data_IF_195695662738
#
_entry.id   IF_195695662738
#
_cell.length_a   1.000
_cell.length_b   1.000
_cell.length_c   1.000
_cell.angle_alpha   90.00
_cell.angle_beta   90.00
_cell.angle_gamma   90.00
#
_symmetry.space_group_name_H-M   'P 1'
#
loop_
_entity.id
_entity.type
_entity.pdbx_description
1 polymer ?
#
# COMPACT_ATOMS: atom_id res chain seq x y z
N UNK A 1 -6.96 -23.75 -1.00
CA UNK A 1 -8.54 -23.29 -1.75
C UNK A 1 -8.04 -22.59 -2.83
N UNK A 2 -8.73 -22.48 -4.07
CA UNK A 2 -9.34 -21.85 -5.94
C UNK A 2 -9.91 -21.00 -5.00
N UNK A 3 -9.81 -19.48 -5.53
CA UNK A 3 -11.07 -18.43 -5.53
C UNK A 3 -12.16 -18.98 -6.77
N UNK A 4 -13.21 -19.29 -6.29
CA UNK A 4 -14.30 -19.46 -7.11
C UNK A 4 -14.46 -18.86 -8.57
N UNK A 5 -14.63 -19.59 -9.72
CA UNK A 5 -14.91 -19.28 -11.07
C UNK A 5 -15.86 -17.87 -11.43
N UNK A 6 -15.46 -16.89 -11.90
CA UNK A 6 -16.48 -16.09 -12.67
C UNK A 6 -18.00 -17.16 -13.03
N UNK A 7 -18.89 -16.60 -12.91
CA UNK A 7 -20.48 -17.49 -13.72
C UNK A 7 -20.86 -16.41 -14.74
N UNK A 8 -21.57 -17.17 -15.66
CA UNK A 8 -21.78 -16.69 -16.60
C UNK A 8 -22.81 -15.62 -16.36
N UNK A 9 -23.43 -14.63 -16.99
CA UNK A 9 -24.06 -13.48 -16.67
C UNK A 9 -25.48 -13.85 -16.61
N UNK A 10 -25.81 -14.67 -17.16
CA UNK A 10 -27.66 -15.14 -17.34
C UNK A 10 -27.52 -15.64 -15.97
N UNK A 11 -26.27 -16.40 -15.20
CA UNK A 11 -26.40 -16.58 -13.68
C UNK A 11 -26.76 -15.80 -12.89
N UNK A 12 -25.49 -15.12 -13.36
CA UNK A 12 -25.28 -13.44 -12.37
C UNK A 12 -26.77 -12.78 -11.88
N UNK A 13 -27.55 -12.17 -13.43
CA UNK A 13 -28.77 -12.24 -12.96
C UNK A 13 -29.67 -12.68 -12.76
N UNK A 14 -29.88 -13.88 -12.12
CA UNK A 14 -30.70 -14.49 -11.75
C UNK A 14 -30.22 -14.56 -10.30
N UNK A 15 -29.06 -14.37 -9.69
CA UNK A 15 -28.86 -14.48 -8.26
C UNK A 15 -29.19 -12.67 -8.11
N UNK A 16 -28.99 -11.97 -8.89
CA UNK A 16 -29.30 -10.43 -8.36
C UNK A 16 -30.70 -10.42 -7.80
N UNK A 17 -31.63 -11.00 -8.93
CA UNK A 17 -32.94 -11.56 -9.06
C UNK A 17 -33.39 -11.43 -7.57
N UNK A 18 -33.07 -13.19 -7.20
CA UNK A 18 -33.22 -13.72 -6.04
C UNK A 18 -33.15 -13.08 -4.75
N UNK A 19 -31.84 -12.16 -4.94
CA UNK A 19 -31.36 -11.40 -3.87
C UNK A 19 -32.07 -9.96 -3.61
N UNK A 20 -32.80 -9.51 -4.61
CA UNK A 20 -33.82 -8.09 -4.47
C UNK A 20 -32.72 -7.29 -4.94
N UNK A 21 -31.63 -7.50 -5.50
CA UNK A 21 -30.64 -5.97 -6.27
C UNK A 21 -30.78 -5.81 -6.89
N UNK A 22 -31.18 -4.56 -7.12
CA UNK A 22 -31.61 -4.09 -8.20
C UNK A 22 -29.89 -3.26 -9.20
N UNK A 23 -30.14 -3.01 -10.67
CA UNK A 23 -29.04 -2.88 -11.23
C UNK A 23 -28.42 -1.42 -10.21
N UNK A 24 -29.35 -0.88 -10.17
CA UNK A 24 -28.46 0.42 -9.61
C UNK A 24 -27.97 -0.10 -8.04
N UNK A 25 -28.36 -0.56 -7.59
CA UNK A 25 -28.09 -1.11 -6.19
C UNK A 25 -26.81 -2.05 -6.58
N UNK A 26 -26.54 -2.96 -7.29
CA UNK A 26 -25.08 -3.64 -7.40
C UNK A 26 -24.75 -2.78 -8.08
N UNK A 27 -24.30 -1.49 -9.08
CA UNK A 27 -23.45 -0.72 -9.52
C UNK A 27 -22.97 0.32 -8.09
N UNK A 28 -23.74 0.74 -7.10
CA UNK A 28 -23.28 1.10 -6.63
C UNK A 28 -22.63 0.38 -5.24
N UNK A 29 -22.77 -1.17 -5.38
CA UNK A 29 -22.29 -1.70 -4.47
C UNK A 29 -20.97 -2.51 -4.89
N UNK A 30 -20.61 -2.63 -6.11
CA UNK A 30 -19.57 -2.38 -6.68
C UNK A 30 -18.41 -1.39 -6.51
N UNK A 31 -19.22 0.24 -7.01
CA UNK A 31 -17.98 1.08 -6.40
C UNK A 31 -17.98 1.34 -5.20
N UNK A 32 -18.90 1.02 -3.98
CA UNK A 32 -18.55 1.07 -2.77
C UNK A 32 -17.18 0.04 -2.36
N UNK A 33 -17.51 -1.06 -2.99
CA UNK A 33 -16.77 -2.53 -2.71
C UNK A 33 -15.06 -1.98 -3.58
N UNK A 34 -15.12 -1.57 -4.60
CA UNK A 34 -13.94 -1.08 -4.87
C UNK A 34 -13.39 0.18 -4.80
N UNK A 35 -14.25 1.55 -3.84
CA UNK A 35 -13.39 2.26 -3.00
C UNK A 35 -13.04 2.08 -1.38
N UNK A 36 -13.66 0.63 -1.23
CA UNK A 36 -13.29 0.20 0.21
C UNK A 36 -11.71 -0.41 -0.36
N UNK A 37 -11.63 -1.20 -1.35
CA UNK A 37 -10.82 -1.65 -1.49
C UNK A 37 -9.23 -0.84 -1.63
N UNK A 38 -9.81 0.27 -2.47
CA UNK A 38 -8.71 0.95 -2.71
C UNK A 38 -8.06 2.04 -1.71
N UNK A 39 -9.03 2.17 -0.48
CA UNK A 39 -8.87 3.01 0.64
C UNK A 39 -8.27 2.43 1.78
N UNK A 40 -8.58 0.99 1.83
CA UNK A 40 -8.70 0.29 2.89
C UNK A 40 -7.42 -1.13 2.49
N UNK A 41 -7.19 -1.12 1.28
CA UNK A 41 -6.25 -2.48 0.59
C UNK A 41 -7.22 -3.91 1.08
N UNK A 42 -7.52 -4.56 2.71
CA UNK A 42 -8.36 -5.48 3.35
C UNK A 42 -8.73 -4.59 4.11
N UNK A 43 -10.40 -5.20 4.22
CA UNK A 43 -11.65 -4.41 5.38
C UNK A 43 -12.63 -5.89 5.10
N UNK A 44 -13.19 -5.74 5.99
CA UNK A 44 -14.45 -7.39 6.44
C UNK A 44 -15.62 -5.99 5.70
N UNK A 45 -16.76 -7.38 5.75
CA UNK A 45 -17.82 -6.55 5.32
C UNK A 45 -18.73 -6.44 6.11
N UNK A 46 -18.56 -6.26 7.82
CA UNK A 46 -18.56 -5.91 8.64
C UNK A 46 -17.93 -4.26 8.51
N UNK A 47 -17.24 -3.98 8.39
CA UNK A 47 -16.68 -2.34 8.35
C UNK A 47 -17.03 -2.01 7.41
N UNK A 48 -17.33 -3.09 6.26
CA UNK A 48 -17.33 -1.58 4.86
C UNK A 48 -19.68 -1.24 4.97
N UNK A 49 -19.71 -2.14 5.69
CA UNK A 49 -21.37 -1.56 6.07
C UNK A 49 -21.26 -0.48 7.15
N UNK A 50 -20.66 -0.41 8.04
CA UNK A 50 -20.33 0.53 9.12
C UNK A 50 -19.78 1.91 8.27
N UNK A 51 -19.09 1.86 7.74
CA UNK A 51 -18.90 2.95 6.75
C UNK A 51 -19.99 3.66 5.89
N UNK A 52 -20.26 2.80 5.13
CA UNK A 52 -21.80 3.02 4.65
C UNK A 52 -22.60 3.86 5.11
N UNK A 53 -22.83 3.26 6.26
CA UNK A 53 -23.63 3.94 7.36
C UNK A 53 -23.15 5.20 7.20
N UNK A 54 -22.19 5.46 7.83
CA UNK A 54 -21.44 6.47 8.51
C UNK A 54 -21.40 7.91 7.34
N UNK A 55 -21.67 7.08 5.96
CA UNK A 55 -21.49 8.37 4.54
C UNK A 55 -22.50 8.33 4.00
N UNK A 56 -23.66 7.44 4.65
CA UNK A 56 -24.98 7.20 3.89
C UNK A 56 -25.48 8.50 3.58
N UNK A 57 -25.84 9.01 5.17
CA UNK A 57 -26.91 10.38 5.88
C UNK A 57 -26.07 11.53 4.96
N UNK A 58 -24.53 11.48 4.26
CA UNK A 58 -24.16 12.70 3.70
C UNK A 58 -24.28 12.80 2.16
N UNK A 59 -24.17 11.62 1.96
CA UNK A 59 -23.83 11.33 0.48
C UNK A 59 -25.02 11.32 -0.43
N UNK A 60 -26.27 11.32 0.01
CA UNK A 60 -27.26 10.58 -0.36
C UNK A 60 -27.55 9.23 -0.99
N UNK A 61 -27.08 8.25 -0.46
CA UNK A 61 -26.58 6.93 -1.02
C UNK A 61 -28.36 6.11 -0.98
N UNK A 62 -28.06 4.98 -2.05
CA UNK A 62 -28.80 4.39 -1.83
C UNK A 62 -29.19 3.63 -0.56
N UNK A 63 -30.71 3.44 -0.36
CA UNK A 63 -30.50 2.30 1.48
C UNK A 63 -30.50 0.92 0.93
N UNK A 64 -29.18 0.65 1.73
CA UNK A 64 -28.80 -0.52 1.61
C UNK A 64 -28.98 -1.58 2.58
N UNK A 65 -29.72 -2.64 3.02
CA UNK A 65 -30.34 -3.24 4.03
C UNK A 65 -28.71 -4.18 4.42
N UNK A 66 -28.02 -3.92 5.38
CA UNK A 66 -26.86 -4.92 6.12
C UNK A 66 -27.01 -6.29 5.38
N UNK A 67 -28.40 -7.31 5.76
CA UNK A 67 -28.41 -8.23 5.03
C UNK A 67 -28.75 -8.60 3.24
N UNK A 68 -28.42 -7.39 2.53
CA UNK A 68 -28.84 -7.24 1.29
C UNK A 68 -26.81 -7.30 0.84
N UNK A 69 -26.14 -6.06 1.94
CA UNK A 69 -25.10 -6.25 1.30
C UNK A 69 -24.50 -7.87 1.52
N UNK A 70 -24.40 -8.30 2.56
CA UNK A 70 -24.25 -10.15 3.11
C UNK A 70 -24.58 -10.72 1.38
N UNK A 71 -25.72 -10.65 1.03
CA UNK A 71 -26.05 -10.94 -0.34
C UNK A 71 -25.27 -10.91 -1.28
N UNK A 72 -24.90 -9.55 -1.67
CA UNK A 72 -23.49 -9.61 -2.97
C UNK A 72 -22.80 -9.86 -2.40
N UNK A 73 -22.31 -9.99 -1.60
CA UNK A 73 -20.71 -10.57 -0.98
C UNK A 73 -20.87 -11.84 -2.02
N UNK A 74 -21.53 -13.14 -2.00
CA UNK A 74 -21.26 -14.17 -2.59
C UNK A 74 -21.84 -14.10 -3.80
N UNK A 75 -22.32 -12.91 -4.66
CA UNK A 75 -22.51 -12.64 -6.14
C UNK A 75 -21.29 -12.08 -6.67
N UNK A 76 -20.37 -11.16 -6.15
CA UNK A 76 -19.33 -10.43 -6.70
C UNK A 76 -18.09 -11.19 -6.21
N UNK A 77 -18.02 -12.06 -5.80
CA UNK A 77 -17.35 -13.08 -5.66
C UNK A 77 -17.11 -13.85 -6.82
N UNK A 78 -18.56 -14.01 -7.49
CA UNK A 78 -18.57 -14.88 -8.29
C UNK A 78 -18.11 -14.13 -10.05
N UNK A 79 -18.05 -13.09 -9.88
CA UNK A 79 -17.57 -11.92 -10.97
C UNK A 79 -16.11 -12.00 -11.44
N UNK A 80 -15.93 -10.97 -12.49
CA UNK A 80 -14.58 -10.44 -12.81
C UNK A 80 -14.29 -8.51 -12.14
N UNK A 81 -14.10 -9.10 -10.88
CA UNK A 81 -14.45 -7.05 -10.43
C UNK A 81 -12.67 -7.10 -9.67
N UNK A 82 -12.55 -5.34 -9.66
CA UNK A 82 -10.92 -4.83 -9.41
C UNK A 82 -10.59 -5.30 -7.99
N UNK A 83 -11.41 -5.90 -7.43
CA UNK A 83 -11.29 -6.81 -6.23
C UNK A 83 -11.43 -8.04 -5.80
N UNK A 84 -11.35 -8.74 -4.66
CA UNK A 84 -11.42 -10.16 -4.16
C UNK A 84 -12.66 -9.79 -3.26
N UNK A 85 -13.53 -11.17 -2.67
CA UNK A 85 -13.91 -10.98 -1.91
C UNK A 85 -13.95 -12.86 -1.18
N UNK A 86 -12.94 -12.83 -0.15
CA UNK A 86 -12.73 -14.02 0.17
C UNK A 86 -13.38 -14.92 1.66
N UNK A 87 -13.48 -15.83 2.21
CA UNK A 87 -14.07 -16.52 3.13
C UNK A 87 -13.11 -16.37 4.14
N UNK A 88 -13.24 -15.81 5.37
CA UNK A 88 -12.33 -15.71 6.52
C UNK A 88 -11.51 -17.15 6.33
N UNK A 89 -12.13 -18.24 5.81
CA UNK A 89 -11.48 -19.55 6.16
C UNK A 89 -10.73 -19.76 4.71
N UNK A 90 -11.03 -18.62 3.77
CA UNK A 90 -9.94 -18.85 2.48
C UNK A 90 -8.23 -18.38 3.16
N UNK A 91 -8.08 -17.27 3.81
CA UNK A 91 -7.68 -16.47 4.23
C UNK A 91 -6.11 -17.36 6.17
N UNK A 92 -7.74 -17.55 6.86
CA UNK A 92 -6.89 -18.35 7.80
C UNK A 92 -7.82 -19.61 8.07
N UNK A 93 -6.78 -20.79 7.51
CA UNK A 93 -7.34 -21.76 7.47
C UNK A 93 -8.27 -22.45 8.73
N UNK A 94 -8.08 -21.87 10.04
CA UNK A 94 -8.29 -22.42 11.36
C UNK A 94 -9.76 -21.51 11.41
N UNK A 95 -10.44 -20.33 11.22
CA UNK A 95 -11.31 -19.67 11.48
C UNK A 95 -12.58 -20.40 10.80
N UNK A 96 -13.74 -20.11 11.28
CA UNK A 96 -15.10 -20.28 10.73
C UNK A 96 -15.95 -19.12 9.97
N UNK A 97 -16.12 -19.99 8.76
CA UNK A 97 -16.97 -18.79 7.86
C UNK A 97 -18.08 -18.58 8.22
N UNK A 98 -18.11 -16.81 8.31
CA UNK A 98 -19.67 -16.07 8.47
C UNK A 98 -19.61 -14.79 7.44
N UNK A 99 -20.44 -14.30 6.98
CA UNK A 99 -20.63 -13.41 5.32
C UNK A 99 -20.12 -12.49 6.15
N UNK A 100 -19.93 -12.22 7.58
CA UNK A 100 -19.66 -10.85 8.23
C UNK A 100 -18.26 -10.54 8.00
N UNK A 101 -17.28 -11.78 7.98
CA UNK A 101 -16.18 -12.05 8.45
C UNK A 101 -15.48 -12.39 6.98
N UNK A 102 -16.57 -12.20 5.98
CA UNK A 102 -15.69 -11.99 4.69
C UNK A 102 -14.65 -10.90 4.51
N UNK A 103 -14.13 -10.65 3.90
CA UNK A 103 -13.00 -10.03 3.74
C UNK A 103 -13.16 -9.27 2.16
N UNK A 104 -13.20 -8.52 2.07
CA UNK A 104 -12.94 -7.32 0.45
C UNK A 104 -11.56 -7.07 0.52
N UNK A 105 -10.60 -7.40 -0.92
CA UNK A 105 -9.53 -7.33 -0.63
C UNK A 105 -9.01 -6.81 -2.23
N UNK A 106 -8.14 -5.88 -2.30
CA UNK A 106 -7.66 -5.03 -3.47
C UNK A 106 -6.94 -6.25 -4.18
N UNK A 107 -6.74 -6.41 -5.53
CA UNK A 107 -6.28 -7.34 -6.46
C UNK A 107 -4.70 -7.43 -6.24
N UNK A 108 -3.86 -6.36 -5.95
CA UNK A 108 -2.20 -5.94 -5.42
C UNK A 108 -2.44 -6.81 -4.60
N UNK A 109 -2.90 -6.47 -3.42
CA UNK A 109 -2.34 -7.81 -2.26
C UNK A 109 -2.51 -8.69 -2.24
N UNK A 110 -2.86 -9.42 -3.24
CA UNK A 110 -3.14 -10.98 -3.44
C UNK A 110 -1.87 -11.57 -4.38
N UNK A 111 -0.67 -12.06 -4.26
CA UNK A 111 -0.03 -13.24 -5.04
C UNK A 111 -0.36 -14.14 -5.38
N UNK A 112 0.21 -15.00 -6.63
CA UNK A 112 -0.34 -16.69 -6.58
C UNK A 112 1.08 -17.08 -5.38
N UNK A 113 0.70 -18.61 -5.43
CA UNK A 113 1.49 -19.18 -4.27
C UNK A 113 1.28 -19.48 -3.00
N UNK A 114 2.60 -20.09 -2.06
CA UNK A 114 2.41 -20.31 -0.93
C UNK A 114 2.23 -19.05 -0.50
N UNK A 115 3.07 -17.91 -0.34
CA UNK A 115 2.97 -16.35 0.25
C UNK A 115 1.32 -15.87 -0.30
N UNK A 116 0.43 -16.59 -0.80
CA UNK A 116 -0.65 -15.54 -1.71
C UNK A 116 -1.63 -14.12 -0.66
N UNK A 117 -1.50 -14.85 0.66
CA UNK A 117 -2.19 -13.98 1.54
C UNK A 117 -0.92 -13.30 2.56
N UNK A 118 0.07 -13.44 2.44
CA UNK A 118 1.04 -12.72 3.00
C UNK A 118 0.99 -11.13 3.30
N UNK A 119 0.49 -10.08 2.31
CA UNK A 119 -0.03 -9.17 2.48
C UNK A 119 -0.78 -8.70 2.71
N UNK A 120 -2.03 -9.66 2.82
CA UNK A 120 -3.60 -9.37 3.38
C UNK A 120 -3.20 -9.88 4.72
N UNK A 121 -2.56 -10.76 5.45
CA UNK A 121 -2.36 -11.23 6.67
C UNK A 121 -1.76 -10.00 7.25
N UNK A 122 -0.41 -9.45 7.05
CA UNK A 122 0.23 -8.31 7.39
C UNK A 122 -0.87 -7.24 7.53
N UNK A 123 -1.31 -6.39 6.41
CA UNK A 123 -2.26 -5.70 6.96
C UNK A 123 -3.66 -5.82 8.15
N UNK A 124 -3.91 -7.32 7.72
CA UNK A 124 -4.95 -7.53 8.81
C UNK A 124 -4.09 -7.52 10.42
N UNK A 125 -3.07 -8.00 10.41
CA UNK A 125 -2.36 -7.70 12.05
C UNK A 125 -2.45 -6.49 12.29
N UNK A 126 -1.33 -5.63 11.51
CA UNK A 126 -0.75 -4.15 11.50
C UNK A 126 -2.43 -3.32 12.16
N UNK A 127 -3.39 -3.58 11.40
CA UNK A 127 -4.11 -2.89 11.51
C UNK A 127 -5.18 -2.79 12.55
N UNK A 128 -4.82 -3.80 13.59
CA UNK A 128 -5.71 -3.81 14.86
C UNK A 128 -4.98 -2.36 15.99
N UNK A 129 -4.19 -1.65 15.70
CA UNK A 129 -3.61 -1.19 16.39
C UNK A 129 -4.15 0.30 16.51
N UNK A 130 -5.34 0.34 15.14
CA UNK A 130 -5.59 1.82 14.40
C UNK A 130 -7.00 1.78 14.65
N UNK A 131 -7.68 2.96 14.82
CA UNK A 131 -9.51 2.53 14.36
C UNK A 131 -9.86 2.77 12.95
N UNK A 132 -10.63 2.44 12.71
CA UNK A 132 -11.19 2.49 11.20
C UNK A 132 -11.47 3.93 10.67
N UNK A 133 -10.93 4.41 9.81
CA UNK A 133 -11.30 5.48 8.60
C UNK A 133 -12.26 5.58 8.43
N UNK A 134 -13.18 7.21 8.55
CA UNK A 134 -14.52 7.17 8.07
C UNK A 134 -14.60 8.44 7.55
N UNK A 135 -14.37 8.19 5.91
CA UNK A 135 -14.07 9.65 4.93
C UNK A 135 -15.44 9.93 4.81
N UNK A 136 -15.55 11.45 3.87
CA UNK A 136 -16.39 12.26 3.76
C UNK A 136 -17.12 11.14 2.96
N UNK A 137 -16.63 11.15 2.21
CA UNK A 137 -17.28 10.23 0.48
C UNK A 137 -16.29 9.04 0.04
N UNK A 138 -17.15 8.07 0.61
CA UNK A 138 -15.99 6.84 0.59
C UNK A 138 -15.72 6.41 -1.33
N UNK A 139 -17.15 7.02 -2.06
CA UNK A 139 -17.06 7.00 -3.33
C UNK A 139 -16.07 8.22 -4.36
N UNK A 140 -14.90 8.82 -3.43
CA UNK A 140 -14.04 9.43 -3.49
C UNK A 140 -12.74 8.54 -4.38
N UNK A 141 -12.68 7.41 -3.67
CA UNK A 141 -11.35 6.72 -4.03
C UNK A 141 -11.99 5.68 -4.81
N UNK A 142 -13.11 5.65 -5.41
CA UNK A 142 -12.94 4.35 -6.39
C UNK A 142 -11.89 4.49 -7.54
N UNK A 143 -11.34 5.65 -8.11
CA UNK A 143 -10.34 5.52 -9.01
C UNK A 143 -9.22 5.92 -8.66
N UNK A 144 -8.99 5.71 -7.02
CA UNK A 144 -7.75 6.21 -7.17
C UNK A 144 -6.52 7.08 -7.83
N UNK A 145 -7.12 7.87 -7.48
CA UNK A 145 -6.13 9.23 -8.36
C UNK A 145 -5.22 9.41 -7.72
N UNK A 146 -4.24 10.02 -8.65
CA UNK A 146 -2.87 10.31 -7.77
C UNK A 146 -2.98 11.16 -7.35
N UNK A 147 -1.99 11.79 -6.01
CA UNK A 147 -2.05 12.66 -4.74
C UNK A 147 -1.23 13.94 -5.80
N UNK A 148 -1.66 14.59 -5.30
CA UNK A 148 -0.40 15.91 -5.27
C UNK A 148 1.19 15.43 -5.05
N UNK A 149 1.02 14.93 -3.65
CA UNK A 149 2.09 14.75 -3.33
C UNK A 149 3.19 13.36 -4.81
N UNK A 150 2.22 12.77 -5.15
CA UNK A 150 2.79 11.48 -6.27
C UNK A 150 3.19 12.00 -7.16
N UNK A 151 2.67 13.26 -7.72
CA UNK A 151 2.67 14.05 -8.16
C UNK A 151 4.02 14.82 -8.94
N UNK A 152 4.54 15.09 -7.63
CA UNK A 152 5.84 15.78 -7.70
C UNK A 152 7.18 15.14 -6.65
N UNK A 153 6.83 14.05 -6.83
CA UNK A 153 7.94 12.94 -6.40
C UNK A 153 8.06 12.53 -7.42
N UNK A 154 6.58 11.82 -8.55
CA UNK A 154 7.05 11.43 -9.88
C UNK A 154 7.63 12.65 -10.59
N UNK A 155 7.85 13.74 -10.93
CA UNK A 155 8.14 14.60 -11.48
C UNK A 155 9.72 14.69 -11.24
N UNK A 156 9.96 14.50 -9.72
CA UNK A 156 11.27 14.44 -9.59
C UNK A 156 12.26 13.52 -10.19
N UNK A 157 11.48 12.30 -9.69
CA UNK A 157 12.48 10.81 -10.24
C UNK A 157 12.80 11.47 -11.90
N UNK A 158 11.56 11.64 -12.18
CA UNK A 158 11.63 12.08 -13.73
C UNK A 158 13.15 12.76 -14.47
N UNK A 159 13.65 13.94 -13.65
CA UNK A 159 14.90 14.46 -14.07
C UNK A 159 15.83 13.69 -13.64
N UNK A 160 16.07 12.55 -12.86
CA UNK A 160 16.98 12.23 -12.76
C UNK A 160 18.15 11.52 -13.36
N UNK A 161 18.91 11.61 -13.65
CA UNK A 161 19.87 11.32 -14.97
C UNK A 161 20.87 10.06 -14.22
N UNK A 162 20.71 8.58 -14.97
CA UNK A 162 21.60 7.61 -15.04
C UNK A 162 23.08 8.38 -15.75
N UNK A 163 23.67 8.50 -14.50
CA UNK A 163 25.12 9.35 -14.61
C UNK A 163 26.32 8.15 -14.60
N UNK A 164 26.18 7.19 -13.63
CA UNK A 164 27.50 6.07 -13.71
C UNK A 164 27.86 4.78 -15.25
N UNK A 165 28.83 5.02 -15.54
CA UNK A 165 29.66 4.45 -16.50
C UNK A 165 29.19 3.13 -16.40
N UNK A 166 29.36 2.30 -15.71
CA UNK A 166 28.72 1.30 -15.34
C UNK A 166 28.04 1.12 -13.83
N UNK A 167 27.15 -0.40 -14.35
CA UNK A 167 25.85 -0.51 -13.30
C UNK A 167 26.03 -1.93 -13.22
N UNK A 168 25.84 -2.54 -11.68
CA UNK A 168 25.44 -4.10 -11.67
C UNK A 168 24.59 -4.73 -12.20
N UNK A 169 24.52 -5.99 -12.77
CA UNK A 169 23.47 -7.02 -12.78
C UNK A 169 23.61 -7.74 -12.47
N UNK A 170 22.51 -8.56 -12.63
CA UNK A 170 21.79 -9.59 -11.63
C UNK A 170 22.72 -10.48 -10.66
N UNK A 171 24.21 -10.79 -11.11
CA UNK A 171 25.34 -11.52 -10.52
C UNK A 171 25.89 -10.19 -9.75
N UNK A 172 25.89 -9.29 -9.88
CA UNK A 172 26.40 -8.27 -8.94
C UNK A 172 27.93 -7.86 -9.93
N UNK A 173 27.67 -8.19 -11.25
CA UNK A 173 29.32 -8.19 -12.32
C UNK A 173 28.46 -6.85 -12.90
N UNK A 174 30.00 -5.79 -12.91
CA UNK A 174 30.07 -4.75 -13.72
C UNK A 174 29.42 -4.94 -15.23
N UNK A 175 28.50 -4.24 -15.68
CA UNK A 175 28.36 -3.86 -16.93
C UNK A 175 28.46 -2.55 -17.64
N UNK A 176 28.91 -2.20 -18.93
CA UNK A 176 28.39 -0.78 -19.73
C UNK A 176 26.81 -0.35 -19.21
N UNK A 177 26.65 0.85 -18.75
CA UNK A 177 25.44 0.97 -18.76
C UNK A 177 24.94 1.81 -19.69
N UNK A 178 23.86 1.27 -20.14
CA UNK A 178 22.96 1.03 -21.72
C UNK A 178 22.43 2.81 -21.19
N UNK A 179 22.20 3.18 -19.98
CA UNK A 179 21.13 4.72 -20.13
C UNK A 179 22.40 5.53 -19.35
N UNK A 180 23.30 5.98 -19.84
CA UNK A 180 24.50 6.70 -19.16
C UNK A 180 23.73 7.99 -20.05
N UNK A 181 23.71 9.38 -19.27
CA UNK A 181 23.32 10.49 -19.55
C UNK A 181 21.81 10.62 -19.90
N UNK A 182 20.85 9.50 -19.78
CA UNK A 182 19.19 9.74 -20.10
C UNK A 182 18.92 9.92 -18.63
N UNK A 183 17.28 10.44 -18.63
CA UNK A 183 16.81 10.70 -17.41
C UNK A 183 15.92 9.76 -17.35
N UNK A 184 15.22 9.22 -16.43
CA UNK A 184 14.26 8.32 -15.47
C UNK A 184 13.52 8.01 -16.64
N UNK A 185 12.82 9.57 -17.05
CA UNK A 185 11.47 8.88 -17.78
C UNK A 185 11.62 8.51 -19.03
N UNK A 186 12.98 8.62 -19.95
CA UNK A 186 13.50 8.04 -21.02
C UNK A 186 13.48 7.28 -21.36
N UNK A 187 13.41 5.92 -20.93
CA UNK A 187 13.76 4.28 -20.47
C UNK A 187 13.03 4.07 -19.48
N UNK A 188 13.19 2.43 -19.78
CA UNK A 188 12.32 1.35 -19.08
C UNK A 188 13.53 0.46 -18.20
N UNK A 189 13.71 0.71 -17.18
CA UNK A 189 14.34 -0.30 -16.02
C UNK A 189 13.58 -1.72 -16.04
N UNK A 190 14.33 -2.40 -15.46
CA UNK A 190 14.00 -4.18 -15.41
C UNK A 190 15.00 -4.15 -14.34
N UNK A 191 14.82 -4.46 -13.14
CA UNK A 191 15.11 -4.76 -11.74
C UNK A 191 16.13 -5.99 -11.58
N UNK A 192 16.70 -5.92 -10.57
CA UNK A 192 17.44 -7.28 -10.52
C UNK A 192 16.43 -8.39 -10.08
N UNK A 193 15.61 -7.17 -8.98
CA UNK A 193 14.19 -7.96 -8.01
C UNK A 193 13.65 -8.59 -9.63
N UNK A 194 13.23 -8.17 -10.69
CA UNK A 194 11.99 -8.47 -11.70
C UNK A 194 12.55 -9.67 -12.43
N UNK A 195 14.08 -9.79 -12.76
CA UNK A 195 14.83 -10.38 -13.16
C UNK A 195 14.77 -12.13 -12.45
N UNK A 196 15.23 -12.08 -11.29
CA UNK A 196 15.04 -12.98 -10.25
C UNK A 196 13.98 -13.47 -10.22
N UNK A 197 12.64 -13.06 -10.16
CA UNK A 197 11.33 -13.40 -9.79
C UNK A 197 11.08 -14.29 -11.34
N UNK A 198 11.22 -13.51 -12.54
CA UNK A 198 11.33 -13.93 -13.93
C UNK A 198 11.48 -15.03 -14.17
N UNK A 199 13.32 -15.33 -13.49
CA UNK A 199 13.72 -16.54 -13.93
C UNK A 199 13.16 -17.53 -12.61
N UNK A 200 13.07 -17.34 -11.61
CA UNK A 200 12.49 -18.09 -10.76
C UNK A 200 11.00 -18.77 -10.81
N UNK A 201 9.99 -17.95 -11.51
CA UNK A 201 8.63 -18.18 -11.38
C UNK A 201 8.22 -17.91 -13.26
N UNK A 202 8.45 -17.30 -13.55
CA UNK A 202 7.97 -17.19 -15.06
C UNK A 202 7.90 -18.33 -16.24
N UNK A 203 9.01 -19.27 -15.72
CA UNK A 203 8.95 -20.54 -16.47
C UNK A 203 8.05 -21.36 -15.80
N UNK A 204 7.17 -21.29 -14.76
CA UNK A 204 6.13 -22.15 -13.92
C UNK A 204 5.03 -22.21 -14.98
N UNK A 205 4.51 -23.60 -14.67
CA UNK A 205 3.17 -23.32 -15.52
C UNK A 205 2.18 -23.08 -14.46
N UNK A 206 1.07 -22.59 -14.76
CA UNK A 206 -0.25 -22.48 -14.14
C UNK A 206 0.15 -20.96 -13.16
N UNK A 207 -0.74 -20.57 -12.12
CA UNK A 207 -1.54 -19.36 -11.90
C UNK A 207 -0.20 -18.65 -11.33
N UNK A 208 0.94 -19.33 -10.76
CA UNK A 208 2.26 -18.51 -10.44
C UNK A 208 3.35 -17.74 -11.57
N UNK A 209 3.47 -19.23 -12.94
CA UNK A 209 3.87 -18.40 -13.45
C UNK A 209 3.54 -17.46 -14.98
N UNK A 210 1.96 -17.36 -14.89
CA UNK A 210 1.24 -16.47 -15.31
C UNK A 210 1.32 -14.86 -14.90
N UNK A 211 0.76 -15.04 -13.40
CA UNK A 211 0.69 -14.09 -12.72
C UNK A 211 2.38 -13.28 -12.95
N UNK A 212 3.25 -13.83 -12.63
CA UNK A 212 4.57 -13.06 -13.13
C UNK A 212 4.94 -12.12 -14.26
N UNK A 213 4.38 -13.42 -15.21
CA UNK A 213 4.43 -12.89 -16.76
C UNK A 213 4.31 -11.64 -16.89
N UNK A 214 2.31 -11.73 -16.32
CA UNK A 214 1.72 -10.50 -16.22
C UNK A 214 2.26 -9.04 -15.86
N UNK A 215 3.16 -9.60 -14.62
CA UNK A 215 3.73 -8.37 -13.38
C UNK A 215 4.48 -7.83 -14.39
N UNK A 216 5.51 -8.67 -15.05
CA UNK A 216 6.87 -7.95 -15.70
C UNK A 216 6.30 -7.33 -16.95
N UNK A 217 5.25 -7.74 -17.56
CA UNK A 217 4.82 -7.28 -18.76
C UNK A 217 4.20 -5.74 -18.78
N UNK A 218 3.10 -5.74 -17.44
CA UNK A 218 3.03 -4.43 -16.85
C UNK A 218 3.91 -3.88 -16.63
N UNK A 219 5.02 -4.17 -15.56
CA UNK A 219 6.32 -3.05 -15.60
C UNK A 219 6.88 -2.74 -16.88
N UNK A 220 7.12 -3.67 -17.58
CA UNK A 220 7.85 -3.44 -19.19
C UNK A 220 6.63 -2.31 -20.15
N UNK A 221 5.28 -1.45 -19.61
CA UNK A 221 4.67 -0.39 -20.04
C UNK A 221 5.40 0.53 -19.03
N UNK A 222 6.14 1.05 -18.39
CA UNK A 222 6.35 2.53 -17.41
C UNK A 222 7.86 2.63 -17.53
N UNK A 223 7.30 3.76 -17.59
CA UNK A 223 9.43 4.22 -17.41
C UNK A 223 10.27 3.92 -16.18
N UNK A 224 11.15 4.09 -15.99
CA UNK A 224 12.18 3.67 -14.93
C UNK A 224 11.24 4.79 -13.77
N UNK A 225 11.34 5.80 -13.60
CA UNK A 225 10.55 6.44 -12.94
C UNK A 225 9.21 6.25 -12.43
N UNK A 226 8.35 5.67 -13.05
CA UNK A 226 6.83 5.73 -12.92
C UNK A 226 7.11 4.41 -11.85
N UNK A 227 7.50 3.25 -12.56
CA UNK A 227 8.19 2.12 -12.11
C UNK A 227 8.67 2.08 -10.54
N UNK A 228 9.67 2.98 -10.27
CA UNK A 228 10.15 3.26 -8.91
C UNK A 228 9.43 3.43 -8.00
N UNK A 229 8.09 4.47 -8.56
CA UNK A 229 6.97 5.17 -7.37
C UNK A 229 6.16 4.06 -7.38
N UNK A 230 6.04 3.29 -8.33
CA UNK A 230 4.83 2.36 -7.88
C UNK A 230 5.40 1.46 -7.02
N UNK A 231 6.63 1.14 -7.41
CA UNK A 231 7.54 -0.08 -6.50
C UNK A 231 7.29 0.60 -5.01
N UNK A 232 7.99 1.63 -4.91
CA UNK A 232 7.71 2.22 -3.14
C UNK A 232 6.50 2.32 -3.06
N UNK A 233 5.38 2.85 -3.57
CA UNK A 233 4.11 2.79 -3.21
C UNK A 233 3.37 1.22 -2.39
N UNK A 234 3.56 0.39 -3.53
CA UNK A 234 2.91 -1.31 -3.17
C UNK A 234 3.95 -1.65 -2.01
N UNK A 235 5.29 -1.74 -1.90
CA UNK A 235 5.92 -1.99 -0.58
C UNK A 235 5.70 -1.50 0.87
N UNK A 236 5.46 0.02 0.62
CA UNK A 236 4.69 0.52 1.45
C UNK A 236 3.17 0.36 1.76
N UNK A 237 2.66 -0.14 1.07
CA UNK A 237 1.00 -0.54 1.68
C UNK A 237 0.83 -2.20 1.64
N UNK A 238 1.77 -2.64 1.38
CA UNK A 238 1.57 -4.10 1.36
C UNK A 238 2.15 -4.17 3.11
N UNK A 239 2.76 -3.76 3.89
CA UNK A 239 3.65 -4.37 4.81
C UNK A 239 3.75 -2.69 5.78
N UNK A 240 4.01 -3.08 6.87
CA UNK A 240 4.64 -1.83 7.75
C UNK A 240 6.31 -1.60 7.97
N UNK A 241 6.89 -1.80 6.41
CA UNK A 241 8.02 -1.65 6.37
C UNK A 241 8.57 -0.17 6.65
N UNK A 242 9.38 -0.29 7.95
CA UNK A 242 9.87 0.64 8.41
C UNK A 242 10.59 1.83 7.42
N UNK A 243 10.32 2.76 7.42
CA UNK A 243 10.88 4.14 6.57
C UNK A 243 12.23 3.69 6.35
N UNK A 244 13.14 3.50 6.82
CA UNK A 244 14.40 3.59 6.26
C UNK A 244 14.52 2.46 5.47
N UNK A 245 13.93 1.44 5.96
CA UNK A 245 13.81 0.05 5.16
C UNK A 245 13.70 0.28 3.47
N UNK A 246 12.35 0.92 3.79
CA UNK A 246 11.71 1.00 1.98
C UNK A 246 12.77 2.62 1.08
N UNK A 247 12.80 3.11 2.09
CA UNK A 247 14.22 4.30 1.61
C UNK A 247 15.22 3.56 1.26
N UNK A 248 15.85 2.59 2.22
CA UNK A 248 17.03 2.08 0.81
C UNK A 248 17.17 0.95 -0.04
N UNK A 249 15.63 0.56 -0.20
CA UNK A 249 15.35 -0.33 -1.56
C UNK A 249 15.66 0.53 -2.59
N UNK A 250 14.77 1.49 -2.05
CA UNK A 250 15.10 2.85 -3.40
C UNK A 250 15.90 3.19 -3.82
N UNK A 251 17.00 3.59 -2.82
CA UNK A 251 18.24 3.90 -3.46
C UNK A 251 18.88 3.09 -3.89
N UNK A 252 19.15 1.68 -3.32
CA UNK A 252 19.46 0.14 -3.88
C UNK A 252 18.61 0.63 -5.85
N UNK A 253 17.51 0.47 -5.78
CA UNK A 253 17.01 0.39 -7.15
C UNK A 253 17.26 1.78 -8.32
N UNK A 254 17.69 2.66 -7.94
CA UNK A 254 18.41 4.02 -7.90
C UNK A 254 19.57 3.55 -8.44
N UNK A 255 20.28 3.18 -7.85
CA UNK A 255 21.84 2.77 -7.76
C UNK A 255 21.99 1.61 -9.02
N UNK A 256 21.17 0.93 -8.75
CA UNK A 256 21.09 -0.29 -10.37
C UNK A 256 20.66 0.52 -11.84
N UNK A 257 19.39 1.64 -12.12
CA UNK A 257 19.30 2.66 -12.52
C UNK A 257 20.56 3.52 -12.84
N UNK A 258 21.47 3.50 -12.04
CA UNK A 258 22.99 4.06 -12.56
C UNK A 258 22.59 5.63 -12.20
N UNK A 259 21.85 6.11 -11.39
CA UNK A 259 21.87 7.39 -10.51
C UNK A 259 22.57 7.39 -9.32
N UNK A 260 23.54 8.72 -9.45
CA UNK A 260 24.63 9.00 -8.09
C UNK A 260 23.54 10.42 -7.84
N UNK A 261 22.88 10.05 -6.34
CA UNK A 261 22.60 11.36 -5.71
C UNK A 261 23.26 12.31 -4.95
N UNK A 262 23.63 13.08 -5.51
CA UNK A 262 24.18 14.57 -5.40
C UNK A 262 23.37 14.66 -3.10
N UNK A 263 24.16 15.22 -2.51
CA UNK A 263 23.38 15.51 -1.02
C UNK A 263 22.03 16.02 -1.57
N UNK A 264 21.97 17.36 -2.27
CA UNK A 264 20.82 18.22 -2.21
C UNK A 264 19.54 17.84 -2.66
N UNK A 265 19.88 16.26 -3.55
CA UNK A 265 18.68 15.42 -4.03
C UNK A 265 18.82 14.24 -3.50
N UNK A 266 19.61 13.86 -2.87
CA UNK A 266 18.68 12.56 -1.54
C UNK A 266 17.81 13.78 -0.41
N UNK A 267 18.15 14.97 0.23
CA UNK A 267 17.54 15.73 0.86
C UNK A 267 16.52 15.67 0.74
N UNK A 268 16.08 16.24 -1.22
CA UNK A 268 14.85 16.32 -1.96
C UNK A 268 14.13 15.18 -1.66
N UNK A 269 14.82 14.13 -1.89
CA UNK A 269 13.90 13.17 -2.73
C UNK A 269 13.37 12.71 -0.75
N UNK A 270 14.43 12.66 0.35
CA UNK A 270 13.49 12.34 1.51
C UNK A 270 12.37 13.02 2.10
N UNK A 271 12.53 14.52 1.66
CA UNK A 271 11.31 15.09 2.01
C UNK A 271 10.15 15.03 0.86
N UNK A 272 10.42 14.83 -0.48
CA UNK A 272 9.10 14.23 -0.79
C UNK A 272 8.81 13.16 -0.34
N UNK A 273 9.35 12.03 -0.18
CA UNK A 273 8.61 11.08 0.42
C UNK A 273 8.01 11.18 1.30
N UNK A 274 8.55 11.98 2.82
CA UNK A 274 8.24 12.28 3.95
C UNK A 274 6.60 13.02 3.27
N UNK A 275 6.12 14.01 2.43
CA UNK A 275 5.15 14.50 2.35
C UNK A 275 4.36 13.86 2.12
N UNK A 276 4.52 12.84 0.53
CA UNK A 276 3.82 11.35 0.53
C UNK A 276 2.95 10.70 1.25
N UNK A 277 4.45 10.21 2.26
CA UNK A 277 3.76 9.73 3.04
C UNK A 277 2.79 10.09 4.22
N UNK A 278 3.00 11.34 4.37
CA UNK A 278 2.19 11.81 5.48
C UNK A 278 0.89 11.96 4.73
N UNK A 279 0.72 12.24 3.50
CA UNK A 279 -0.65 12.64 2.85
C UNK A 279 -1.09 11.32 2.47
N UNK A 280 -0.76 10.20 1.93
CA UNK A 280 -0.69 8.85 1.53
C UNK A 280 -1.79 8.29 2.38
N UNK A 281 -3.46 8.04 2.14
CA UNK A 281 -3.81 6.77 3.06
C UNK A 281 -3.47 5.59 2.68
N UNK A 282 -2.96 4.86 4.51
CA UNK A 282 -2.17 3.68 4.51
C UNK A 282 -3.12 2.55 4.65
N UNK A 283 -3.09 1.46 4.12
CA UNK A 283 -3.68 0.11 4.39
C UNK A 283 -4.14 -0.16 5.76
N UNK A 284 -2.76 -0.47 6.22
CA UNK A 284 -2.17 -0.93 7.40
C UNK A 284 -2.68 -0.20 8.82
N UNK A 285 -2.60 1.43 8.15
CA UNK A 285 -3.19 2.16 9.24
C UNK A 285 -4.71 2.59 8.90
N UNK A 286 -5.53 1.19 8.66
CA UNK A 286 -7.11 1.58 8.10
C UNK A 286 -7.71 2.73 7.34
N UNK A 287 -7.04 2.78 6.51
CA UNK A 287 -7.13 4.13 5.61
C UNK A 287 -6.99 5.47 6.13
N UNK A 288 -6.22 5.36 7.04
CA UNK A 288 -5.83 6.51 7.52
C UNK A 288 -4.91 7.35 6.91
N UNK A 289 -4.11 8.23 6.42
CA UNK A 289 -3.51 9.17 6.36
C UNK A 289 -2.80 9.77 7.72
N UNK A 290 -1.04 9.30 7.59
CA UNK A 290 -0.40 9.83 9.46
C UNK A 290 -1.32 11.37 9.88
N UNK A 291 -0.98 12.61 8.56
CA UNK A 291 -1.78 13.81 9.26
C UNK A 291 -3.04 13.48 9.77
N UNK A 292 -3.87 12.82 9.01
CA UNK A 292 -5.22 13.00 9.62
C UNK A 292 -4.85 12.09 10.92
N UNK A 293 -4.93 10.85 11.23
CA UNK A 293 -4.59 10.47 12.40
C UNK A 293 -4.12 10.94 13.53
N UNK A 294 -2.82 11.91 13.26
CA UNK A 294 -2.66 12.75 13.99
C UNK A 294 -3.32 13.71 14.60
N UNK A 295 -4.21 14.37 13.58
CA UNK A 295 -5.30 15.40 14.09
C UNK A 295 -6.60 14.53 14.65
N UNK A 296 -6.85 13.64 14.26
CA UNK A 296 -7.76 12.43 15.18
C UNK A 296 -7.86 12.31 16.68
N UNK A 297 -6.22 11.86 16.94
CA UNK A 297 -6.01 11.44 18.17
C UNK A 297 -5.90 12.30 19.17
N UNK A 298 -6.57 12.15 20.47
CA UNK A 298 -6.91 12.82 21.34
C UNK A 298 -5.33 13.90 21.81
N UNK A 299 -5.68 15.00 22.02
CA UNK A 299 -5.14 15.91 22.23
C UNK A 299 -4.24 15.51 23.67
N UNK A 300 -2.98 15.50 23.52
CA UNK A 300 -1.80 14.97 23.90
C UNK A 300 -0.49 15.51 23.31
N UNK A 301 0.34 16.35 23.85
CA UNK A 301 1.96 16.93 23.67
C UNK A 301 2.61 15.18 23.04
N UNK A 302 2.96 15.03 21.78
CA UNK A 302 3.47 13.60 21.62
C UNK A 302 5.01 13.85 22.74
N UNK A 303 5.26 12.75 22.71
CA UNK A 303 5.97 12.83 23.67
C UNK A 303 6.96 11.38 22.81
N UNK A 304 8.42 11.97 22.84
CA UNK A 304 9.44 11.09 21.92
C UNK A 304 10.67 10.83 22.60
N UNK A 305 11.08 9.18 22.49
CA UNK A 305 12.07 8.61 23.72
C UNK A 305 13.47 8.89 22.51
N UNK A 306 14.43 9.03 23.10
CA UNK A 306 16.09 8.95 22.12
C UNK A 306 15.82 7.44 22.27
N UNK A 307 16.33 6.62 20.97
CA UNK A 307 16.56 5.48 20.42
C UNK A 307 17.86 5.00 20.74
N UNK A 308 18.33 3.69 21.13
CA UNK A 308 19.79 3.34 21.54
C UNK A 308 20.80 4.15 20.93
N UNK A 309 20.65 4.14 19.58
CA UNK A 309 22.03 4.92 19.02
C UNK A 309 21.99 6.21 19.38
N UNK A 310 20.87 7.16 19.58
CA UNK A 310 20.93 8.37 20.23
C UNK A 310 21.67 8.88 21.15
N UNK A 311 21.03 7.83 22.42
CA UNK A 311 21.73 7.78 23.26
C UNK A 311 23.15 7.51 23.82
N UNK A 312 23.83 6.49 22.91
CA UNK A 312 25.19 6.08 22.59
C UNK A 312 25.75 7.18 22.19
N UNK A 313 25.23 8.48 21.23
CA UNK A 313 25.74 9.72 20.78
C UNK A 313 25.80 10.49 21.09
N UNK A 314 24.50 10.55 22.49
CA UNK A 314 24.42 11.57 24.12
C UNK A 314 25.62 10.72 25.24
N UNK A 315 25.99 9.48 25.29
CA UNK A 315 26.76 8.84 26.12
C UNK A 315 28.64 9.27 25.92
N UNK A 316 28.58 9.08 24.90
CA UNK A 316 30.23 9.50 24.17
C UNK A 316 30.41 11.06 23.81
N UNK A 317 29.43 11.65 23.85
CA UNK A 317 29.81 13.42 23.98
C UNK A 317 29.42 14.03 22.49
N UNK A 318 29.25 13.03 21.34
CA UNK A 318 29.12 13.56 20.10
C UNK A 318 27.60 14.10 19.87
N UNK A 319 26.93 14.19 20.78
CA UNK A 319 25.64 14.98 20.85
C UNK A 319 25.37 15.50 22.38
N UNK A 320 25.21 16.90 22.48
CA UNK A 320 24.66 17.63 23.93
C UNK A 320 23.34 16.81 23.85
N UNK A 321 22.92 16.50 25.05
CA UNK A 321 21.06 15.93 25.35
C UNK A 321 20.75 17.32 25.75
N UNK A 322 20.72 18.55 26.43
CA UNK A 322 20.12 19.79 26.20
C UNK A 322 20.24 20.45 25.41
N UNK A 323 20.92 20.31 24.08
CA UNK A 323 20.67 21.05 23.17
C UNK A 323 19.67 20.14 22.27
N UNK A 324 19.47 18.63 22.34
CA UNK A 324 18.36 17.88 21.41
C UNK A 324 17.16 18.22 22.14
N UNK A 325 17.27 18.14 23.55
CA UNK A 325 15.86 18.00 24.40
C UNK A 325 15.38 19.54 23.72
N UNK A 326 16.54 20.72 23.67
CA UNK A 326 15.56 22.21 23.56
C UNK A 326 15.05 22.66 21.86
N UNK A 327 16.11 21.61 21.05
CA UNK A 327 15.53 21.77 20.18
C UNK A 327 14.37 20.81 19.52
N UNK A 328 14.52 19.81 20.20
CA UNK A 328 12.94 19.12 19.86
C UNK A 328 11.60 19.85 21.15
N UNK A 329 12.04 20.26 21.98
CA UNK A 329 11.40 21.61 22.56
C UNK A 329 10.46 22.51 22.18
N UNK A 330 11.75 23.18 21.32
CA UNK A 330 11.53 24.59 20.37
C UNK A 330 10.49 23.87 19.04
N UNK A 331 10.38 22.43 18.26
CA UNK A 331 9.42 21.96 18.09
C UNK A 331 8.14 21.82 18.27
N UNK A 332 7.62 21.90 19.19
CA UNK A 332 6.24 21.76 20.22
C UNK A 332 6.08 20.53 20.88
N UNK A 333 7.04 19.72 20.92
CA UNK A 333 7.06 18.29 21.06
C UNK A 333 7.70 17.65 22.78
N UNK A 334 7.48 16.73 23.04
CA UNK A 334 8.16 16.33 24.28
C UNK A 334 8.90 15.27 24.12
N UNK A 335 10.18 15.47 25.15
CA UNK A 335 10.94 14.86 25.51
C UNK A 335 10.58 13.47 26.63
N UNK A 336 10.60 12.36 26.83
CA UNK A 336 10.79 11.89 27.97
C UNK A 336 12.01 10.96 28.44
N UNK A 337 12.31 10.61 29.34
CA UNK A 337 13.39 10.04 30.26
C UNK A 337 13.23 8.37 29.80
N UNK A 338 12.06 7.84 30.22
CA UNK A 338 12.45 6.06 29.50
C UNK A 338 11.07 5.70 28.94
N UNK A 339 11.05 4.78 28.10
CA UNK A 339 10.12 4.32 27.21
C UNK A 339 9.45 3.58 28.00
N UNK A 340 7.77 3.90 28.06
CA UNK A 340 6.65 3.69 28.77
C UNK A 340 6.59 2.50 28.74
N UNK A 341 7.77 1.47 27.00
CA UNK A 341 7.61 0.01 27.47
C UNK A 341 9.25 0.06 27.74
N UNK A 342 9.21 -0.55 28.91
CA UNK A 342 10.96 -1.08 29.55
C UNK A 342 11.38 -2.65 28.88
N UNK A 343 11.80 -2.18 27.41
CA UNK A 343 12.69 -3.00 26.78
C UNK A 343 13.68 -2.18 26.64
N UNK A 344 15.00 -2.27 27.12
CA UNK A 344 16.58 -1.47 27.13
C UNK A 344 17.05 -2.52 25.85
#
# INVERSE_FOLDING_TARGET
>A
MTYPKPLSEKSLRKLYAEAGITDIESEFLHALFQSCANLYGVISVQDIYDVYEGCALRNEYPKIRRSKLMKFTGIARREEQPYYVYEINEIYSLETPKNADRQVVRKDAVVPGWYRFNCVQSINESSMNYPLYFPEDILAYRDDPASPEEIQLLHFLDQLVSSLPEVKDTFQTMKPNPYLGKPLKDFRLETVYDRDMNEMYGNRKGAEGNYWRQTVKSLETLSASERLLKEYKERYQCSDLEFTRNLHMLVDDLEEAGVVLTEDEFRMLVQKITDLLNSMHSWYMRGWAPRELHRHAPAGTPVIYFGGNIKKMISDGTYSREELVKTIEESGLKVANASKYGRS
#
